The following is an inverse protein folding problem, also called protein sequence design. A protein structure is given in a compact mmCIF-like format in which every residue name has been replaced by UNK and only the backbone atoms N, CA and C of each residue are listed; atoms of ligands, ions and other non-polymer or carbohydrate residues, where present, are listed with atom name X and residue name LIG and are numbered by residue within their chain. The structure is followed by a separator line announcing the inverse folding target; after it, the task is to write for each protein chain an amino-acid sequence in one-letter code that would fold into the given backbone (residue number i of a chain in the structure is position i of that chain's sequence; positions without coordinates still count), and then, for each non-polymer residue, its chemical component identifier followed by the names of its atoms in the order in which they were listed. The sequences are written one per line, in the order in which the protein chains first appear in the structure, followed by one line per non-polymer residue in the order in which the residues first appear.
data_IF_720840953359
#
_entry.id   IF_720840953359
#
_cell.length_a   1.000
_cell.length_b   1.000
_cell.length_c   1.000
_cell.angle_alpha   90.00
_cell.angle_beta   90.00
_cell.angle_gamma   90.00
#
_symmetry.space_group_name_H-M   'P 1'
#
loop_
_entity.id
_entity.type
_entity.pdbx_description
1 polymer ?
#
# COMPACT_ATOMS: atom_id res chain seq x y z
N UNK A 1 -23.30 -14.68 -0.61
CA UNK A 1 -21.69 -14.23 0.21
C UNK A 1 -21.42 -13.10 0.17
N UNK A 2 -20.19 -12.46 1.37
CA UNK A 2 -19.89 -11.13 1.48
C UNK A 2 -18.55 -11.44 0.10
N UNK A 3 -18.43 -10.32 -0.83
CA UNK A 3 -17.16 -10.16 -1.33
C UNK A 3 -16.07 -10.26 -1.19
N UNK A 4 -15.35 -11.35 -1.40
CA UNK A 4 -13.86 -11.05 -1.12
C UNK A 4 -13.04 -9.86 -1.50
N UNK A 5 -12.10 -9.52 -0.19
CA UNK A 5 -11.44 -8.59 0.10
C UNK A 5 -10.66 -7.93 -1.33
N UNK A 6 -10.20 -9.25 -1.83
CA UNK A 6 -8.84 -9.20 -3.10
C UNK A 6 -9.24 -10.00 -4.36
N UNK A 7 -9.99 -9.51 -5.48
CA UNK A 7 -10.02 -11.09 -6.32
C UNK A 7 -9.50 -10.73 -7.46
N UNK A 8 -8.61 -11.44 -8.55
CA UNK A 8 -7.73 -11.88 -9.60
C UNK A 8 -7.87 -12.20 -10.07
N UNK A 9 -8.47 -12.74 -11.73
CA UNK A 9 -9.14 -13.08 -12.35
C UNK A 9 -8.48 -13.03 -13.93
N UNK A 10 -7.50 -13.73 -14.01
CA UNK A 10 -6.88 -14.40 -16.07
C UNK A 10 -6.26 -13.16 -16.07
N UNK A 11 -5.19 -12.66 -14.62
CA UNK A 11 -4.23 -10.94 -14.96
C UNK A 11 -3.22 -12.00 -15.71
N UNK A 12 -3.23 -10.77 -16.43
CA UNK A 12 -1.94 -10.32 -17.72
C UNK A 12 -1.40 -9.66 -17.66
N UNK A 13 -0.13 -9.79 -17.99
CA UNK A 13 0.65 -8.23 -18.67
C UNK A 13 1.88 -8.46 -18.87
N UNK A 14 2.22 -7.86 -19.76
CA UNK A 14 3.71 -7.92 -20.71
C UNK A 14 4.35 -6.71 -20.85
N UNK A 15 5.66 -6.69 -21.03
CA UNK A 15 6.51 -5.42 -20.93
C UNK A 15 7.18 -5.77 -22.60
N UNK A 16 6.85 -5.05 -23.70
CA UNK A 16 7.64 -5.75 -24.99
C UNK A 16 7.50 -7.28 -25.21
N UNK A 17 8.53 -7.78 -25.04
CA UNK A 17 8.84 -9.38 -25.78
C UNK A 17 8.28 -9.97 -23.82
N UNK A 18 8.63 -9.62 -23.43
CA UNK A 18 8.70 -10.24 -21.81
C UNK A 18 6.90 -10.29 -21.28
N UNK A 19 6.53 -11.58 -21.07
CA UNK A 19 5.38 -12.02 -20.13
C UNK A 19 5.83 -12.07 -18.84
N UNK A 20 5.14 -10.57 -17.83
CA UNK A 20 5.20 -10.81 -16.62
C UNK A 20 4.42 -11.62 -15.87
N UNK A 21 3.21 -11.73 -16.24
CA UNK A 21 1.86 -12.40 -15.78
C UNK A 21 1.41 -12.89 -17.11
N UNK A 22 0.86 -14.37 -17.04
CA UNK A 22 0.14 -14.94 -18.13
C UNK A 22 -0.79 -15.93 -17.48
N UNK A 23 -1.97 -14.80 -17.37
CA UNK A 23 -3.63 -15.71 -16.42
C UNK A 23 -3.00 -16.24 -14.92
N UNK A 24 -2.80 -14.98 -14.43
CA UNK A 24 -2.95 -15.54 -12.74
C UNK A 24 -3.98 -14.74 -12.11
N UNK A 25 -4.45 -15.65 -10.95
CA UNK A 25 -5.66 -15.84 -10.41
C UNK A 25 -5.64 -15.88 -9.05
N UNK A 26 -6.32 -14.61 -8.07
CA UNK A 26 -6.11 -14.62 -7.31
C UNK A 26 -7.24 -14.44 -6.09
N UNK A 27 -7.48 -15.00 -5.14
CA UNK A 27 -8.53 -14.50 -4.38
C UNK A 27 -8.37 -14.68 -2.57
N UNK A 28 -8.83 -13.38 -1.69
CA UNK A 28 -8.27 -13.32 -0.94
C UNK A 28 -9.66 -12.97 0.16
N UNK A 29 -10.03 -13.64 1.20
CA UNK A 29 -11.33 -13.02 2.06
C UNK A 29 -11.08 -12.21 3.06
N UNK A 30 -11.67 -11.31 3.75
CA UNK A 30 -11.82 -10.50 4.52
C UNK A 30 -10.85 -11.46 5.89
N UNK A 31 -9.97 -10.30 6.38
CA UNK A 31 -9.52 -11.59 7.51
C UNK A 31 -8.60 -11.91 7.18
N UNK A 32 -8.12 -12.24 6.07
CA UNK A 32 -6.97 -13.67 5.56
C UNK A 32 -5.65 -12.95 5.99
N UNK A 33 -4.75 -13.51 6.16
CA UNK A 33 -3.46 -13.73 6.07
C UNK A 33 -3.37 -14.26 4.71
N UNK A 34 -2.59 -13.63 4.02
CA UNK A 34 -2.36 -14.33 2.56
C UNK A 34 -0.67 -13.88 2.52
N UNK A 35 0.45 -14.73 1.67
CA UNK A 35 1.69 -15.01 1.17
C UNK A 35 1.93 -14.98 -0.32
N UNK A 36 2.47 -13.95 -0.93
CA UNK A 36 2.28 -13.70 -1.91
C UNK A 36 3.91 -14.79 -2.41
N UNK A 37 4.22 -15.70 -2.62
CA UNK A 37 5.49 -16.38 -2.90
C UNK A 37 6.14 -16.54 -4.08
N UNK A 38 7.07 -16.60 -3.82
CA UNK A 38 7.74 -17.25 -5.61
C UNK A 38 9.19 -16.32 -5.79
N UNK A 39 9.74 -17.30 -6.66
CA UNK A 39 11.22 -16.26 -7.30
C UNK A 39 11.23 -14.97 -7.80
N UNK A 40 12.52 -14.22 -7.67
CA UNK A 40 12.44 -13.24 -8.25
C UNK A 40 12.40 -13.32 -9.82
N UNK A 41 11.59 -12.14 -10.41
CA UNK A 41 10.64 -12.36 -11.51
C UNK A 41 9.09 -13.02 -11.46
N UNK A 42 9.05 -13.63 -10.49
CA UNK A 42 7.61 -14.74 -11.04
C UNK A 42 6.64 -13.55 -10.82
N UNK A 43 6.72 -12.18 -11.38
CA UNK A 43 5.42 -11.43 -11.34
C UNK A 43 4.55 -10.54 -10.26
N UNK A 44 5.41 -10.88 -8.93
CA UNK A 44 4.68 -10.44 -7.60
C UNK A 44 4.55 -9.09 -7.42
N UNK A 45 5.67 -8.17 -7.77
CA UNK A 45 5.96 -7.30 -7.92
C UNK A 45 4.89 -6.32 -8.87
N UNK A 46 4.90 -7.00 -10.08
CA UNK A 46 3.65 -6.23 -10.82
C UNK A 46 2.73 -6.78 -10.85
N UNK A 47 2.09 -7.84 -9.95
CA UNK A 47 0.63 -7.94 -9.48
C UNK A 47 0.06 -7.30 -8.55
N UNK A 48 1.34 -6.83 -7.65
CA UNK A 48 1.27 -5.76 -6.42
C UNK A 48 0.98 -4.21 -6.96
N UNK A 49 2.00 -4.05 -8.12
CA UNK A 49 1.79 -2.73 -8.75
C UNK A 49 0.40 -2.74 -9.47
N UNK A 50 -0.61 -3.50 -10.37
CA UNK A 50 -1.37 -3.50 -10.97
C UNK A 50 -2.69 -3.49 -9.38
N UNK A 51 -2.58 -3.89 -9.00
CA UNK A 51 -3.54 -4.32 -7.83
C UNK A 51 -3.68 -2.72 -6.93
N UNK A 52 -2.70 -1.76 -6.85
CA UNK A 52 -2.32 -0.69 -6.71
C UNK A 52 -2.86 0.47 -7.41
N UNK A 53 -3.04 0.08 -8.53
CA UNK A 53 -2.62 0.97 -9.78
C UNK A 53 -1.63 2.05 -10.56
N UNK A 54 -0.42 1.23 -10.19
CA UNK A 54 0.78 1.96 -10.28
C UNK A 54 1.17 1.41 -11.60
N UNK A 55 0.08 0.18 -12.17
CA UNK A 55 0.94 -0.24 -13.42
C UNK A 55 -0.90 -0.62 -14.00
N UNK A 56 -0.94 -0.68 -15.18
CA UNK A 56 -2.24 -0.89 -15.73
C UNK A 56 -2.30 -2.78 -16.52
N UNK A 57 -3.06 -3.35 -16.06
CA UNK A 57 -2.96 -4.81 -16.49
C UNK A 57 -3.33 -4.47 -17.57
N UNK A 58 -3.31 -5.73 -18.67
CA UNK A 58 -3.70 -5.40 -20.32
C UNK A 58 -4.71 -6.46 -20.35
N UNK A 59 -4.82 -7.86 -19.55
CA UNK A 59 -6.07 -8.81 -19.70
C UNK A 59 -6.15 -9.19 -18.30
N UNK A 60 -7.58 -9.20 -18.17
CA UNK A 60 -8.10 -10.01 -16.65
C UNK A 60 -8.83 -9.13 -15.68
N UNK A 61 -8.62 -9.11 -14.78
CA UNK A 61 -9.95 -8.75 -13.70
C UNK A 61 -9.19 -8.43 -12.22
N UNK A 62 -9.44 -7.02 -11.84
CA UNK A 62 -8.65 -6.84 -10.56
C UNK A 62 -9.51 -6.16 -9.58
N UNK A 63 -9.91 -6.70 -8.76
CA UNK A 63 -11.30 -6.20 -7.72
C UNK A 63 -10.73 -6.16 -6.30
N UNK A 64 -10.75 -4.97 -5.62
CA UNK A 64 -11.15 -4.54 -3.96
C UNK A 64 -12.54 -4.54 -3.78
N UNK A 65 -12.96 -5.00 -2.86
CA UNK A 65 -14.11 -5.19 -2.24
C UNK A 65 -15.28 -5.33 -3.31
N UNK A 66 -14.87 -6.11 -4.81
CA UNK A 66 -15.92 -5.75 -5.39
C UNK A 66 -15.99 -4.92 -6.25
N UNK A 67 -14.92 -4.05 -6.55
CA UNK A 67 -14.94 -2.66 -7.34
C UNK A 67 -13.73 -2.95 -7.89
N UNK A 68 -13.82 -2.89 -9.54
CA UNK A 68 -12.50 -2.18 -9.84
C UNK A 68 -11.37 -1.73 -10.26
N UNK A 69 -10.39 -2.32 -9.64
CA UNK A 69 -8.93 -1.10 -9.36
C UNK A 69 -8.70 0.07 -10.64
N UNK A 70 -9.35 -0.30 -11.76
CA UNK A 70 -9.13 0.99 -12.74
C UNK A 70 -10.20 1.91 -13.10
N UNK A 71 -11.43 1.22 -12.83
CA UNK A 71 -12.57 2.52 -13.11
C UNK A 71 -12.89 2.84 -11.24
N UNK A 72 -12.78 2.21 -10.18
CA UNK A 72 -12.91 2.71 -8.92
C UNK A 72 -11.49 3.14 -8.01
N UNK A 73 -10.72 3.29 -9.05
CA UNK A 73 -9.29 3.48 -8.72
C UNK A 73 -9.21 4.62 -6.99
N UNK A 74 -10.44 5.15 -6.87
CA UNK A 74 -10.38 6.31 -5.46
C UNK A 74 -10.76 5.29 -4.61
N UNK A 75 -11.46 4.86 -4.70
CA UNK A 75 -12.01 3.38 -3.39
C UNK A 75 -11.13 2.94 -3.16
N UNK A 76 -10.73 2.25 -4.80
CA UNK A 76 -9.99 1.03 -4.21
C UNK A 76 -8.39 1.37 -3.78
N UNK A 77 -8.20 2.27 -4.10
CA UNK A 77 -6.49 3.19 -3.31
C UNK A 77 -7.04 3.39 -1.91
N UNK A 78 -7.96 3.69 -1.45
CA UNK A 78 -8.23 4.48 -0.08
C UNK A 78 -8.22 3.20 0.82
N UNK A 79 -8.79 1.82 0.52
CA UNK A 79 -8.89 0.73 1.24
C UNK A 79 -7.29 -0.01 1.17
N UNK A 80 -6.35 0.20 0.31
CA UNK A 80 -4.87 -0.16 0.64
C UNK A 80 -4.04 0.23 1.24
N UNK A 81 -3.40 0.38 2.18
CA UNK A 81 -2.05 0.51 2.85
C UNK A 81 -0.59 -0.37 2.05
N UNK A 82 -0.05 0.43 1.99
CA UNK A 82 1.54 0.35 1.15
C UNK A 82 1.98 0.46 2.27
N UNK A 83 3.55 -0.70 2.56
CA UNK A 83 4.56 -0.21 3.24
C UNK A 83 6.10 -0.75 2.65
N UNK A 84 5.80 0.05 1.03
CA UNK A 84 6.57 -0.77 0.40
C UNK A 84 8.11 -0.78 0.98
N UNK A 85 9.17 -1.78 0.43
CA UNK A 85 10.89 -1.94 0.74
C UNK A 85 11.38 -0.83 0.23
N UNK A 86 11.24 -0.18 -0.85
CA UNK A 86 12.02 1.23 -0.88
C UNK A 86 11.60 2.86 -0.54
N UNK A 87 12.72 3.31 -0.11
CA UNK A 87 12.47 4.71 0.68
C UNK A 87 12.35 5.76 -0.31
N UNK A 88 11.03 5.54 -1.22
CA UNK A 88 10.73 6.95 -1.78
C UNK A 88 9.88 8.39 -1.18
N UNK A 89 11.07 8.67 -0.09
CA UNK A 89 10.07 9.59 0.15
C UNK A 89 10.88 10.90 0.44
N UNK A 90 10.44 12.27 0.54
CA UNK A 90 11.08 13.62 0.86
C UNK A 90 11.70 13.45 2.49
N UNK A 91 13.26 13.64 2.08
CA UNK A 91 14.26 13.03 3.16
C UNK A 91 14.46 14.50 4.40
N UNK A 92 13.57 15.66 3.53
CA UNK A 92 14.30 17.11 3.87
C UNK A 92 13.02 17.31 5.03
N UNK A 93 11.82 16.71 5.27
CA UNK A 93 10.95 16.75 6.39
C UNK A 93 11.00 15.93 7.33
N UNK A 94 10.03 16.40 8.63
CA UNK A 94 10.03 15.37 10.26
C UNK A 94 9.05 14.41 9.52
N UNK A 95 9.37 13.59 9.72
CA UNK A 95 8.58 12.35 9.91
C UNK A 95 7.02 12.60 10.36
N UNK A 96 6.51 13.29 11.09
CA UNK A 96 5.13 13.42 11.74
C UNK A 96 4.59 14.46 10.41
N UNK A 97 5.50 15.17 9.49
CA UNK A 97 4.92 16.19 8.53
C UNK A 97 4.67 15.42 7.65
N UNK A 98 5.32 14.54 7.17
CA UNK A 98 5.44 13.12 6.23
C UNK A 98 4.15 12.21 6.47
N UNK A 99 3.96 12.18 7.69
CA UNK A 99 2.69 11.42 8.03
C UNK A 99 1.44 12.31 7.29
N UNK A 100 1.47 13.56 7.94
CA UNK A 100 0.28 14.56 7.35
C UNK A 100 0.08 14.67 5.85
N UNK A 101 1.51 15.07 5.13
CA UNK A 101 1.77 14.45 3.54
C UNK A 101 0.44 13.25 2.97
N UNK A 102 1.16 12.10 3.57
CA UNK A 102 0.21 11.29 3.18
C UNK A 102 -0.98 11.02 3.93
N UNK A 103 -1.58 11.37 4.70
CA UNK A 103 -2.76 11.28 5.25
C UNK A 103 -3.66 12.82 4.13
N UNK A 104 -3.07 13.64 3.78
CA UNK A 104 -3.83 14.74 2.75
C UNK A 104 -3.88 14.02 1.70
N UNK A 105 -2.63 13.26 0.67
CA UNK A 105 -3.21 12.08 -0.34
C UNK A 105 -4.35 11.38 -0.49
N UNK A 106 -5.03 11.04 0.53
CA UNK A 106 -6.36 10.67 0.96
C UNK A 106 -7.14 11.63 1.50
N UNK A 107 -7.24 13.11 0.94
CA UNK A 107 -7.84 13.51 1.14
C UNK A 107 -8.28 13.98 3.23
N UNK A 108 -7.37 13.68 3.40
CA UNK A 108 -7.65 13.58 5.16
C UNK A 108 -7.36 15.32 5.91
N UNK A 109 -7.64 15.93 5.83
CA UNK A 109 -7.45 17.68 6.62
C UNK A 109 -6.58 17.07 7.46
N UNK A 110 -5.76 17.81 7.55
CA UNK A 110 -4.62 17.80 9.17
C UNK A 110 -4.99 18.22 10.66
N UNK A 111 -5.96 18.49 11.00
CA UNK A 111 -6.78 18.04 12.01
C UNK A 111 -7.72 17.26 11.66
N UNK A 112 -8.24 16.20 11.08
CA UNK A 112 -8.84 15.34 11.14
C UNK A 112 -8.34 14.17 11.38
N UNK A 113 -6.80 14.36 10.55
CA UNK A 113 -5.53 13.39 10.53
C UNK A 113 -4.40 13.31 11.98
N UNK A 114 -4.60 14.76 13.02
CA UNK A 114 -3.90 15.01 14.05
C UNK A 114 -3.82 13.47 14.80
N UNK A 115 -5.05 13.36 15.29
CA UNK A 115 -5.17 12.00 16.47
C UNK A 115 -4.94 10.78 16.09
N UNK A 116 -4.84 10.09 14.54
CA UNK A 116 -4.36 9.01 13.94
C UNK A 116 -2.57 9.15 13.78
N UNK A 117 -2.23 10.21 13.62
CA UNK A 117 -0.90 10.63 13.44
C UNK A 117 -0.11 10.27 14.61
N UNK A 118 -0.87 10.91 15.94
CA UNK A 118 -0.49 10.83 17.01
C UNK A 118 -0.42 9.44 17.90
N UNK A 119 -0.71 8.60 17.33
CA UNK A 119 -1.45 7.37 18.02
C UNK A 119 -0.50 6.51 17.62
N UNK A 120 -0.32 6.64 16.19
CA UNK A 120 0.50 6.06 14.84
C UNK A 120 2.23 6.10 15.48
N UNK A 121 2.28 7.13 16.02
CA UNK A 121 3.99 7.23 15.76
C UNK A 121 4.56 6.66 17.54
N UNK A 122 3.20 6.88 18.73
CA UNK A 122 3.33 6.22 19.95
C UNK A 122 3.37 4.96 19.75
N UNK A 123 2.69 4.45 19.21
CA UNK A 123 2.46 3.02 18.98
C UNK A 123 3.57 1.86 18.20
N UNK A 124 3.94 2.61 17.57
CA UNK A 124 5.34 2.71 16.60
C UNK A 124 6.78 2.77 17.36
N UNK A 125 6.65 3.55 18.33
CA UNK A 125 7.35 4.04 19.58
C UNK A 125 8.60 4.84 18.99
N UNK A 126 7.89 5.67 17.91
CA UNK A 126 8.41 6.69 17.15
C UNK A 126 7.90 8.52 17.61
N UNK A 127 7.17 8.53 18.71
CA UNK A 127 7.21 9.93 19.00
C UNK A 127 7.99 10.51 19.43
N UNK A 128 9.22 10.07 20.39
CA UNK A 128 10.52 10.54 20.77
C UNK A 128 10.86 11.41 19.44
N UNK A 129 10.63 11.10 18.22
CA UNK A 129 11.93 10.89 16.91
C UNK A 129 10.83 11.65 15.93
N UNK A 130 9.44 12.10 16.30
CA UNK A 130 8.32 12.98 15.73
C UNK A 130 9.15 14.34 14.75
N UNK A 131 9.81 14.71 15.18
CA UNK A 131 10.43 16.30 14.23
C UNK A 131 11.79 15.31 13.32
N UNK A 132 12.06 14.29 14.01
CA UNK A 132 13.26 13.41 13.30
C UNK A 132 13.18 13.70 11.57
N UNK A 133 13.96 13.75 10.87
CA UNK A 133 14.22 13.48 9.65
C UNK A 133 14.58 12.16 9.45
N UNK A 134 13.86 11.76 8.10
CA UNK A 134 14.28 10.31 8.21
C UNK A 134 16.02 9.80 7.59
N UNK A 135 16.55 10.49 7.44
CA UNK A 135 17.82 10.51 7.33
C UNK A 135 18.47 10.10 8.93
N UNK A 136 17.75 10.87 9.85
CA UNK A 136 18.23 10.45 11.41
C UNK A 136 17.58 9.06 12.16
N UNK A 137 16.82 8.45 11.19
CA UNK A 137 16.48 7.73 12.01
C UNK A 137 17.17 5.95 11.66
N UNK A 138 16.94 4.81 12.74
CA UNK A 138 17.65 3.62 12.27
C UNK A 138 17.03 2.75 11.12
N UNK A 139 17.42 2.20 10.75
CA UNK A 139 16.89 0.84 9.54
C UNK A 139 15.26 0.01 10.42
N UNK A 140 15.39 -0.37 11.29
CA UNK A 140 14.03 -0.40 12.27
C UNK A 140 12.86 0.66 12.55
N UNK A 141 13.48 2.00 13.23
CA UNK A 141 12.54 2.97 12.78
C UNK A 141 11.74 3.33 11.30
N UNK A 142 13.25 3.18 10.27
CA UNK A 142 12.74 3.53 9.17
C UNK A 142 11.61 2.48 9.10
N UNK A 143 11.65 1.51 9.00
CA UNK A 143 10.64 0.32 8.55
C UNK A 143 9.50 0.43 9.62
N UNK A 144 9.35 1.32 10.72
CA UNK A 144 8.20 1.67 11.19
C UNK A 144 7.12 2.61 11.08
N UNK A 145 8.32 3.66 10.66
CA UNK A 145 7.56 5.07 9.77
C UNK A 145 6.94 4.35 8.62
N UNK A 146 7.61 3.77 7.38
CA UNK A 146 6.64 2.81 6.49
C UNK A 146 5.35 2.14 6.83
N UNK A 147 5.20 1.80 8.00
CA UNK A 147 3.86 1.09 8.15
C UNK A 147 3.22 2.02 9.10
N UNK A 148 3.72 3.15 9.71
CA UNK A 148 3.45 4.74 9.99
C UNK A 148 2.26 5.57 8.47
N UNK A 149 2.69 5.06 7.43
CA UNK A 149 2.33 5.83 5.87
C UNK A 149 1.46 4.97 5.54
N UNK A 150 1.43 3.41 6.03
CA UNK A 150 0.58 2.42 5.54
C UNK A 150 -0.69 2.58 5.88
N UNK A 151 -1.11 2.81 7.06
CA UNK A 151 -2.21 2.93 8.29
C UNK A 151 -2.49 4.26 8.59
N UNK A 152 -2.00 5.47 7.88
CA UNK A 152 -2.33 6.43 8.55
C UNK A 152 -4.05 7.16 7.59
N UNK A 153 -4.36 6.52 6.84
CA UNK A 153 -5.81 6.60 5.75
C UNK A 153 -6.44 5.43 6.69
N UNK A 154 -6.09 4.60 7.31
CA UNK A 154 -7.25 3.22 8.19
C UNK A 154 -7.58 2.84 6.64
N UNK A 155 -6.49 1.52 6.03
CA UNK A 155 -7.04 0.90 4.98
C UNK A 155 -7.86 -0.17 5.76
N UNK A 156 -8.33 -1.12 4.82
CA UNK A 156 -8.78 -2.72 5.03
C UNK A 156 -7.84 -3.17 4.75
N UNK A 157 -6.66 -3.41 4.16
CA UNK A 157 -5.91 -4.24 3.17
C UNK A 157 -4.28 -3.50 3.91
N UNK A 158 -3.65 -4.16 4.04
CA UNK A 158 -2.15 -3.77 4.49
C UNK A 158 -1.48 -4.86 3.52
N UNK A 159 -0.69 -4.27 2.57
CA UNK A 159 0.76 -4.96 2.02
C UNK A 159 2.04 -4.46 2.72
N UNK A 160 2.58 -5.47 2.99
CA UNK A 160 3.87 -5.18 3.50
C UNK A 160 5.40 -5.76 2.73
#
# INVERSE_FOLDING_TARGET
MPSPAIEIKGLKKSYGDVHALDGVDIKINKGEFFGLLGPNGAGKTTTINILTGLVFRDEGSTLVFGRDTVSDYRFTRSKIGIAAQEFSVDWFFPIEKLLFFQAGYYGIRKKDAAPMVEELLTRLGLDKKKNARLRQLSGGMKRRFQLAKALVHDPDIIIL
#
